data_IF_008918632292
#
_entry.id   IF_008918632292
#
_cell.length_a   1.000
_cell.length_b   1.000
_cell.length_c   1.000
_cell.angle_alpha   90.00
_cell.angle_beta   90.00
_cell.angle_gamma   90.00
#
_symmetry.space_group_name_H-M   'P 1'
#
loop_
_entity.id
_entity.type
_entity.pdbx_description
1 polymer ?
#
# COMPACT_ATOMS: atom_id res chain seq x y z
N UNK A 1 -8.58 2.06 27.48
CA UNK A 1 -9.56 1.88 26.63
C UNK A 1 -9.64 0.77 25.54
N UNK A 2 -11.04 0.41 25.14
CA UNK A 2 -12.02 -0.56 24.21
C UNK A 2 -11.36 0.20 22.53
N UNK A 3 -11.00 -0.73 22.12
CA UNK A 3 -11.10 -0.08 20.68
C UNK A 3 -12.29 -0.24 19.95
N UNK A 4 -13.19 1.16 19.76
CA UNK A 4 -14.60 1.46 19.35
C UNK A 4 -14.14 0.79 17.78
N UNK A 5 -14.98 0.17 17.32
CA UNK A 5 -15.16 0.29 15.53
C UNK A 5 -14.68 1.33 14.96
N UNK A 6 -13.92 1.91 14.03
CA UNK A 6 -13.86 2.64 12.79
C UNK A 6 -14.35 3.02 11.68
N UNK A 7 -15.46 4.16 11.72
CA UNK A 7 -16.21 4.19 10.40
C UNK A 7 -15.25 4.46 9.37
N UNK A 8 -14.53 3.95 8.72
CA UNK A 8 -13.73 4.41 7.17
C UNK A 8 -14.65 5.72 6.69
N UNK A 9 -15.70 5.77 6.09
CA UNK A 9 -15.71 6.51 5.74
C UNK A 9 -15.95 7.93 6.47
N UNK A 10 -15.96 8.08 7.25
CA UNK A 10 -16.09 9.76 8.48
C UNK A 10 -14.45 9.33 8.65
N UNK A 11 -13.82 8.53 8.83
CA UNK A 11 -12.85 8.57 10.01
C UNK A 11 -11.24 8.26 9.17
N UNK A 12 -11.19 7.77 7.57
CA UNK A 12 -10.59 7.51 6.68
C UNK A 12 -10.35 7.96 5.34
N UNK A 13 -9.29 7.85 4.56
CA UNK A 13 -9.45 8.52 3.54
C UNK A 13 -9.30 7.47 2.35
N UNK A 14 -10.37 6.85 2.15
CA UNK A 14 -9.73 5.26 0.86
C UNK A 14 -9.79 6.06 -0.60
N UNK A 15 -8.52 5.72 -0.91
CA UNK A 15 -8.36 5.71 -2.51
C UNK A 15 -7.95 4.70 -3.15
N UNK A 16 -8.72 4.52 -4.28
CA UNK A 16 -8.24 3.28 -5.28
C UNK A 16 -7.19 4.29 -5.97
N UNK A 17 -5.92 3.24 -5.66
CA UNK A 17 -4.38 4.17 -6.28
C UNK A 17 -3.94 3.19 -7.48
N UNK A 18 -4.75 1.60 -7.95
CA UNK A 18 -4.30 0.89 -8.48
C UNK A 18 -5.77 0.45 -8.57
N UNK A 19 -6.52 0.52 -10.11
CA UNK A 19 -7.62 -0.55 -10.37
C UNK A 19 -7.21 -1.64 -10.56
N UNK A 20 -7.88 -2.79 -10.56
CA UNK A 20 -8.01 -4.07 -10.80
C UNK A 20 -6.99 -4.39 -12.46
N UNK A 21 -6.35 -4.44 -12.48
CA UNK A 21 -5.29 -4.25 -13.77
C UNK A 21 -4.33 -5.56 -14.36
N UNK A 22 -3.58 -5.61 -15.09
CA UNK A 22 -2.72 -6.40 -15.17
C UNK A 22 -1.38 -5.63 -14.94
N UNK A 23 -0.41 -6.44 -14.63
CA UNK A 23 0.86 -5.42 -14.01
C UNK A 23 1.95 -6.31 -14.37
N UNK A 24 1.74 -6.63 -15.55
CA UNK A 24 2.59 -7.10 -16.67
C UNK A 24 3.91 -6.09 -17.49
N UNK A 25 5.00 -6.23 -17.09
CA UNK A 25 5.56 -5.55 -17.53
C UNK A 25 6.28 -4.27 -16.32
N UNK A 26 5.40 -4.44 -15.28
CA UNK A 26 5.30 -3.57 -13.88
C UNK A 26 4.67 -2.50 -14.44
N UNK A 27 4.21 -2.15 -13.02
CA UNK A 27 3.29 -0.63 -13.26
C UNK A 27 3.42 0.25 -12.07
N UNK A 28 3.51 1.66 -12.44
CA UNK A 28 3.30 2.88 -11.05
C UNK A 28 1.48 2.78 -10.86
N UNK A 29 1.64 3.18 -9.87
CA UNK A 29 0.23 3.30 -9.13
C UNK A 29 -0.20 4.73 -8.98
N UNK A 30 -1.30 5.73 -9.09
CA UNK A 30 -1.39 6.76 -8.98
C UNK A 30 -0.75 7.61 -7.53
N UNK A 31 0.17 8.77 -7.60
CA UNK A 31 0.39 8.84 -6.41
C UNK A 31 -0.87 9.42 -5.95
N UNK A 32 -0.25 10.14 -4.50
CA UNK A 32 -1.47 10.41 -3.52
C UNK A 32 -0.41 11.05 -2.65
N UNK A 33 -1.23 12.61 -1.97
CA UNK A 33 -0.53 13.04 -1.10
C UNK A 33 -0.81 12.87 0.55
N UNK A 34 0.38 12.83 1.44
CA UNK A 34 -0.05 12.70 2.78
C UNK A 34 0.03 13.74 3.73
N UNK A 35 -0.16 14.94 3.09
CA UNK A 35 0.16 16.43 4.04
C UNK A 35 -1.12 16.35 4.75
N UNK A 36 -1.99 15.73 5.11
CA UNK A 36 -3.14 16.49 5.82
C UNK A 36 -3.47 15.37 6.31
N UNK A 37 -2.67 14.02 6.22
CA UNK A 37 -2.87 12.32 7.34
C UNK A 37 -1.60 12.37 8.18
N UNK A 38 -1.73 11.63 8.95
CA UNK A 38 -0.87 11.44 9.90
C UNK A 38 -0.22 9.89 9.48
N UNK A 39 -1.36 9.09 8.87
CA UNK A 39 -1.01 7.54 8.39
C UNK A 39 -1.11 6.92 7.32
N UNK A 40 -0.90 6.86 6.20
CA UNK A 40 -1.19 5.72 5.44
C UNK A 40 -1.38 4.18 5.52
N UNK A 41 -2.00 3.69 4.87
CA UNK A 41 -2.02 1.77 4.85
C UNK A 41 -2.21 1.72 3.89
N UNK A 42 -1.63 0.96 2.77
CA UNK A 42 -1.65 0.54 1.57
C UNK A 42 -2.17 -0.99 1.92
N UNK A 43 -3.17 -1.27 0.87
CA UNK A 43 -3.99 -2.45 0.62
C UNK A 43 -3.15 -2.92 -0.81
N UNK A 44 -2.86 -3.91 -0.76
CA UNK A 44 -2.23 -4.57 -2.26
C UNK A 44 -2.83 -5.64 -2.16
N UNK A 45 -3.48 -6.08 -3.16
CA UNK A 45 -4.12 -7.29 -3.74
C UNK A 45 -3.27 -7.88 -4.86
N UNK A 46 -2.84 -9.27 -4.77
CA UNK A 46 -1.80 -9.71 -5.85
C UNK A 46 -3.43 -10.91 -6.28
N UNK A 47 -3.75 -10.84 -7.57
CA UNK A 47 -4.87 -11.39 -7.90
C UNK A 47 -4.88 -13.22 -8.43
N UNK A 48 -4.65 -13.18 -9.77
CA UNK A 48 -3.56 -14.63 -10.20
C UNK A 48 -2.63 -13.56 -11.01
N UNK A 49 -1.34 -14.84 -10.35
CA UNK A 49 0.00 -14.70 -10.62
C UNK A 49 0.30 -16.08 -11.62
N UNK A 50 1.47 -15.93 -13.32
CA UNK A 50 1.49 -16.59 -13.62
C UNK A 50 2.86 -16.33 -13.19
N UNK A 51 3.89 -15.21 -13.39
CA UNK A 51 4.98 -15.45 -12.31
C UNK A 51 4.94 -14.53 -10.59
N UNK A 52 6.15 -14.74 -10.33
CA UNK A 52 6.33 -14.27 -8.96
C UNK A 52 6.55 -12.42 -9.43
N UNK A 53 6.15 -11.53 -8.75
CA UNK A 53 6.45 -10.21 -9.38
C UNK A 53 7.77 -10.19 -8.56
N UNK A 54 8.16 -9.22 -9.11
CA UNK A 54 9.93 -9.13 -9.18
C UNK A 54 10.17 -8.12 -7.33
N UNK A 55 9.39 -6.86 -7.50
CA UNK A 55 9.39 -6.37 -6.42
C UNK A 55 8.05 -4.93 -6.16
N UNK A 56 7.88 -4.99 -4.75
CA UNK A 56 6.77 -3.90 -3.99
C UNK A 56 7.66 -2.97 -3.97
N UNK A 57 7.69 -1.75 -4.08
CA UNK A 57 8.40 -0.47 -3.69
C UNK A 57 7.54 0.73 -3.58
N UNK A 58 8.06 1.51 -2.58
CA UNK A 58 7.24 2.97 -2.40
C UNK A 58 8.09 4.21 -2.45
N UNK A 59 7.52 5.01 -3.42
CA UNK A 59 8.58 6.24 -3.55
C UNK A 59 7.93 7.39 -3.05
N UNK A 60 8.36 7.97 -2.48
CA UNK A 60 8.24 9.70 -2.06
C UNK A 60 8.09 10.79 -3.39
N UNK A 61 7.30 11.46 -3.64
CA UNK A 61 7.02 12.15 -4.51
C UNK A 61 6.94 13.58 -4.53
N UNK A 62 7.46 14.71 -5.04
CA UNK A 62 7.13 15.83 -4.83
C UNK A 62 5.89 16.26 -5.33
N UNK A 63 5.00 15.76 -6.24
CA UNK A 63 3.18 15.90 -6.87
C UNK A 63 3.18 14.72 -7.43
N UNK A 64 1.73 15.37 -7.68
CA UNK A 64 0.77 13.97 -8.45
C UNK A 64 1.28 13.21 -9.67
N UNK A 65 2.43 13.90 -10.38
CA UNK A 65 2.92 13.43 -11.69
C UNK A 65 3.81 12.20 -11.14
N UNK A 66 4.36 11.94 -10.09
CA UNK A 66 5.34 11.04 -9.44
C UNK A 66 6.72 11.86 -9.75
N UNK A 67 6.86 13.46 -9.59
CA UNK A 67 7.96 13.71 -10.14
C UNK A 67 8.98 13.85 -8.65
N UNK A 68 10.88 13.86 -9.07
CA UNK A 68 11.19 13.37 -7.72
C UNK A 68 11.31 12.62 -6.92
N UNK A 69 10.61 11.30 -7.82
CA UNK A 69 10.75 9.90 -7.06
C UNK A 69 11.99 9.58 -6.02
N UNK A 70 11.81 9.66 -4.91
CA UNK A 70 12.93 8.49 -3.75
C UNK A 70 12.01 7.27 -3.18
N UNK A 71 13.15 6.36 -3.43
CA UNK A 71 12.40 5.74 -2.68
C UNK A 71 12.57 5.35 -1.34
N UNK A 72 11.43 4.66 -0.55
CA UNK A 72 12.00 5.40 1.11
C UNK A 72 11.40 3.36 1.75
N UNK A 73 12.17 3.50 2.92
CA UNK A 73 11.94 2.06 3.77
C UNK A 73 10.05 2.27 3.71
N UNK A 74 9.79 0.81 4.61
CA UNK A 74 8.63 1.06 5.07
C UNK A 74 8.23 -0.32 5.63
N UNK A 75 7.23 -0.64 6.25
CA UNK A 75 7.00 -1.03 7.31
C UNK A 75 5.87 -2.31 6.50
N UNK A 76 5.18 -3.56 6.48
CA UNK A 76 4.29 -4.05 6.12
C UNK A 76 4.01 -5.45 6.76
N UNK A 77 2.55 -5.67 6.28
CA UNK A 77 2.14 -7.21 6.71
C UNK A 77 1.64 -8.21 5.49
N UNK A 78 1.59 -9.17 5.61
CA UNK A 78 1.10 -9.98 4.34
C UNK A 78 -0.25 -10.69 4.89
N UNK A 79 -0.52 -11.25 4.15
CA UNK A 79 -1.33 -12.72 4.34
C UNK A 79 -0.83 -13.65 2.55
N UNK A 80 -0.31 -14.41 3.24
CA UNK A 80 0.39 -15.20 1.88
C UNK A 80 -0.07 -16.91 1.88
N UNK A 81 -1.19 -17.20 2.46
CA UNK A 81 -1.59 -18.70 2.81
C UNK A 81 -2.44 -18.53 1.87
N UNK A 82 -3.01 -19.22 1.21
CA UNK A 82 -4.17 -19.21 0.12
C UNK A 82 -4.83 -20.24 1.01
N UNK A 83 -6.30 -20.47 0.76
CA UNK A 83 -7.18 -20.98 1.30
C UNK A 83 -7.90 -20.48 2.84
N UNK A 84 -8.26 -21.51 3.90
CA UNK A 84 -8.66 -21.33 5.02
C UNK A 84 -8.29 -20.10 6.45
N UNK A 85 -7.09 -19.77 5.70
CA UNK A 85 -6.48 -18.63 6.48
C UNK A 85 -6.16 -17.52 5.81
N UNK A 86 -6.95 -16.69 4.75
CA UNK A 86 -7.18 -16.06 4.37
C UNK A 86 -7.11 -14.81 5.84
N UNK A 87 -7.88 -14.95 6.47
CA UNK A 87 -8.30 -13.99 7.30
C UNK A 87 -7.26 -13.34 8.40
N UNK A 88 -6.27 -13.69 8.55
CA UNK A 88 -5.07 -13.21 9.37
C UNK A 88 -3.85 -12.52 8.64
N UNK A 89 -3.59 -10.83 8.95
CA UNK A 89 -2.22 -10.59 8.52
C UNK A 89 -1.16 -11.11 9.38
N UNK A 90 -0.34 -12.05 9.52
CA UNK A 90 0.38 -12.53 9.95
C UNK A 90 0.94 -13.87 9.12
N UNK A 91 2.04 -14.11 9.54
CA UNK A 91 3.15 -15.69 9.81
C UNK A 91 2.20 -16.59 9.09
N UNK A 92 2.70 -17.38 8.42
CA UNK A 92 2.61 -19.14 8.59
C UNK A 92 2.83 -19.74 9.93
N UNK A 93 1.86 -20.13 10.37
CA UNK A 93 1.78 -21.10 12.08
C UNK A 93 2.30 -19.98 13.06
N UNK A 94 1.11 -19.13 13.51
CA UNK A 94 1.04 -19.36 15.43
C UNK A 94 1.72 -17.87 15.68
N UNK A 95 1.91 -16.90 15.05
CA UNK A 95 1.87 -15.35 16.24
C UNK A 95 1.69 -14.66 15.33
N UNK A 96 0.52 -13.86 15.65
CA UNK A 96 -0.35 -12.69 15.50
C UNK A 96 0.65 -10.93 15.35
N UNK A 97 0.88 -10.15 14.50
CA UNK A 97 1.30 -9.35 14.50
C UNK A 97 2.71 -8.43 14.58
N UNK A 98 3.49 -9.46 13.87
CA UNK A 98 5.06 -9.14 13.63
C UNK A 98 5.22 -8.65 11.91
N UNK A 99 5.43 -7.22 12.28
CA UNK A 99 5.81 -6.17 10.98
C UNK A 99 7.00 -6.40 10.56
N UNK A 100 6.71 -6.49 9.18
CA UNK A 100 7.90 -6.73 8.46
C UNK A 100 8.54 -5.38 8.34
N UNK A 101 10.40 -5.15 7.82
CA UNK A 101 10.95 -4.17 7.55
C UNK A 101 11.09 -4.25 6.04
N UNK A 102 11.03 -3.22 5.11
CA UNK A 102 11.03 -3.42 3.42
C UNK A 102 12.58 -1.96 3.43
N UNK A 103 13.25 -2.55 2.91
CA UNK A 103 14.21 -1.50 2.70
C UNK A 103 14.20 -0.52 1.84
N UNK A 104 14.78 0.78 0.95
CA UNK A 104 14.32 0.94 -0.13
C UNK A 104 14.62 0.71 -1.37
N UNK A 105 14.97 -0.74 -1.57
CA UNK A 105 14.89 -1.37 -2.33
C UNK A 105 13.73 -2.30 -2.76
N UNK A 106 12.72 -2.06 -1.72
CA UNK A 106 11.18 -2.73 -1.67
C UNK A 106 11.50 -4.25 -0.95
N UNK A 107 10.45 -5.22 -1.06
CA UNK A 107 10.56 -6.33 -1.31
C UNK A 107 9.93 -7.49 -2.25
N UNK A 108 10.18 -8.31 -2.32
CA UNK A 108 10.02 -9.25 -3.25
C UNK A 108 8.57 -10.21 -2.69
N UNK A 109 7.53 -10.25 -3.21
CA UNK A 109 6.13 -10.80 -2.59
C UNK A 109 6.85 -12.28 -3.21
N UNK A 110 5.67 -13.10 -2.23
CA UNK A 110 5.77 -14.47 -2.90
C UNK A 110 4.63 -14.82 -4.22
N UNK A 111 5.30 -15.98 -4.75
CA UNK A 111 4.55 -16.79 -6.03
C UNK A 111 3.48 -17.21 -5.71
N UNK A 112 2.42 -16.60 -5.09
CA UNK A 112 1.16 -17.44 -4.44
C UNK A 112 0.00 -16.21 -5.03
N UNK A 113 -1.07 -16.53 -6.05
CA UNK A 113 -1.96 -15.41 -6.43
C UNK A 113 -2.67 -15.86 -5.18
N UNK A 114 -4.11 -14.90 -5.05
CA UNK A 114 -4.41 -14.47 -4.15
C UNK A 114 -4.27 -14.26 -2.69
N UNK A 115 -2.94 -13.47 -2.93
CA UNK A 115 -2.66 -12.64 -1.50
C UNK A 115 -2.62 -10.89 -1.30
N UNK A 116 -2.61 -11.05 -0.15
CA UNK A 116 -2.81 -9.43 0.21
C UNK A 116 -0.92 -9.22 1.35
N UNK A 117 -0.80 -7.87 1.00
CA UNK A 117 -0.03 -6.86 1.72
C UNK A 117 -0.61 -5.98 2.22
N UNK A 118 -0.47 -5.52 3.52
CA UNK A 118 -0.43 -4.05 3.94
C UNK A 118 0.86 -3.06 4.03
N UNK A 119 0.88 -2.23 3.07
CA UNK A 119 2.51 -1.44 3.69
C UNK A 119 1.93 -0.53 4.76
N UNK A 120 2.40 0.07 5.95
CA UNK A 120 2.10 1.03 6.80
C UNK A 120 3.11 2.11 6.72
N UNK A 121 2.87 2.97 6.45
CA UNK A 121 3.82 4.45 6.45
C UNK A 121 3.16 5.60 7.53
N UNK A 122 3.85 6.30 7.74
CA UNK A 122 3.63 7.03 8.52
C UNK A 122 3.94 9.03 8.06
N UNK A 123 3.24 10.03 7.84
CA UNK A 123 3.74 11.61 7.55
C UNK A 123 5.45 11.31 7.63
N UNK A 124 5.67 11.64 9.53
CA UNK A 124 6.87 11.87 9.52
C UNK A 124 7.75 11.05 9.31
N UNK A 125 7.41 10.09 8.26
CA UNK A 125 8.97 9.00 7.41
C UNK A 125 8.86 9.51 6.52
N UNK A 126 8.31 10.96 5.52
CA UNK A 126 8.42 11.15 4.21
C UNK A 126 9.72 12.34 4.75
N UNK A 127 10.39 12.06 3.07
CA UNK A 127 11.68 13.16 3.00
C UNK A 127 10.89 14.53 3.03
N UNK A 128 11.86 15.22 3.64
CA UNK A 128 11.36 17.01 3.41
C UNK A 128 11.05 17.34 1.77
N UNK A 129 9.82 17.84 1.64
CA UNK A 129 9.56 18.31 0.16
C UNK A 129 8.74 17.67 -0.66
N UNK A 130 8.81 15.70 -0.23
CA UNK A 130 8.43 14.78 -0.90
C UNK A 130 6.60 14.51 -0.39
N UNK A 131 5.93 14.93 -0.26
CA UNK A 131 4.48 14.58 0.42
C UNK A 131 3.76 13.81 -0.10
N UNK A 132 4.22 13.84 -1.69
CA UNK A 132 3.25 12.02 -2.20
C UNK A 132 3.96 10.98 -2.28
N UNK A 133 2.86 9.74 -2.25
CA UNK A 133 3.59 8.53 -1.81
C UNK A 133 2.96 8.12 -3.40
N UNK A 134 4.31 6.92 -4.04
CA UNK A 134 3.66 6.17 -5.05
C UNK A 134 4.12 4.70 -5.01
N UNK A 135 3.48 4.23 -5.49
CA UNK A 135 3.23 2.73 -5.21
C UNK A 135 3.67 1.90 -6.75
N UNK A 136 5.23 1.15 -6.86
CA UNK A 136 5.46 0.89 -7.72
C UNK A 136 5.14 -0.88 -7.61
N UNK A 137 5.14 -1.75 -8.53
CA UNK A 137 4.86 -3.23 -8.88
C UNK A 137 5.13 -3.48 -9.85
N UNK A 138 6.98 -3.99 -9.62
CA UNK A 138 7.86 -4.33 -10.53
C UNK A 138 7.50 -5.67 -10.73
N UNK A 139 6.81 -6.44 -12.33
CA UNK A 139 6.78 -7.60 -12.80
C UNK A 139 7.19 -7.69 -13.96
N UNK A 140 7.80 -9.27 -14.20
CA UNK A 140 7.73 -9.63 -15.56
C UNK A 140 6.96 -9.68 -17.08
N UNK A 141 7.02 -10.50 -17.66
CA UNK A 141 5.92 -10.35 -18.88
C UNK A 141 4.93 -11.12 -18.52
N UNK A 142 4.47 -12.11 -17.30
CA UNK A 142 3.26 -12.79 -17.29
C UNK A 142 1.91 -12.15 -17.20
N UNK A 143 0.86 -12.91 -16.99
CA UNK A 143 -0.73 -12.30 -16.55
C UNK A 143 -0.36 -12.30 -15.37
N UNK A 144 -0.25 -11.52 -14.60
CA UNK A 144 0.06 -11.23 -13.35
C UNK A 144 -1.27 -9.68 -12.95
N UNK A 145 -1.87 -10.18 -12.14
CA UNK A 145 -2.88 -8.94 -11.62
C UNK A 145 -2.96 -8.98 -10.41
N UNK A 146 -2.99 -7.21 -10.26
CA UNK A 146 -3.16 -6.83 -8.80
C UNK A 146 -4.08 -5.40 -8.56
N UNK A 147 -4.44 -5.18 -7.61
CA UNK A 147 -5.46 -3.87 -7.20
C UNK A 147 -4.15 -3.46 -5.92
N UNK A 148 -4.71 -2.01 -5.77
CA UNK A 148 -3.97 -1.41 -5.05
C UNK A 148 -5.02 -0.30 -4.16
N UNK A 149 -5.00 0.12 -2.79
CA UNK A 149 -5.99 0.86 -2.51
C UNK A 149 -5.32 1.27 -0.96
N UNK A 150 -5.31 2.74 -1.14
CA UNK A 150 -4.50 3.34 0.24
C UNK A 150 -5.79 3.87 1.20
N UNK A 151 -5.33 3.83 2.17
CA UNK A 151 -6.16 4.55 3.23
C UNK A 151 -6.06 5.72 4.55
N UNK A 152 -5.93 6.43 4.37
CA UNK A 152 -5.27 7.59 5.18
C UNK A 152 -6.14 8.38 6.03
N UNK A 153 -5.34 8.23 7.40
CA UNK A 153 -6.10 8.12 8.76
C UNK A 153 -5.76 9.25 9.62
N UNK A 154 -5.52 9.59 11.02
CA UNK A 154 -5.35 11.08 11.60
C UNK A 154 -5.20 12.19 9.96
N UNK A 155 -6.72 12.44 10.07
CA UNK A 155 -6.65 13.42 9.01
C UNK A 155 -7.49 14.93 10.05
N UNK A 156 -6.32 16.09 9.70
CA UNK A 156 -6.59 17.32 10.16
C UNK A 156 -7.54 17.96 9.73
N UNK A 157 -9.04 17.54 9.78
CA UNK A 157 -9.58 17.97 9.02
C UNK A 157 -10.79 18.38 9.48
N UNK A 158 -11.89 19.60 9.87
CA UNK A 158 -13.11 19.44 10.44
C UNK A 158 -14.19 19.12 9.41
N UNK A 159 -14.64 18.57 8.38
CA UNK A 159 -15.59 18.21 7.79
C UNK A 159 -15.73 16.87 7.43
N UNK A 160 -17.37 16.68 6.97
CA UNK A 160 -17.95 14.99 6.21
C UNK A 160 -17.39 14.94 5.08
N UNK A 161 -16.83 15.74 3.73
CA UNK A 161 -16.10 15.22 2.95
C UNK A 161 -14.54 15.35 3.00
N UNK A 162 -14.39 14.51 2.28
CA UNK A 162 -12.53 14.32 2.03
C UNK A 162 -12.42 15.20 1.16
N UNK A 163 -11.15 15.51 1.21
CA UNK A 163 -10.36 16.12 0.38
C UNK A 163 -9.79 15.81 -0.82
N UNK A 164 -9.59 15.91 -2.19
CA UNK A 164 -8.83 15.26 -3.04
C UNK A 164 -7.62 14.72 -3.02
N UNK A 165 -7.13 13.69 -2.51
CA UNK A 165 -5.60 13.18 -2.44
C UNK A 165 -5.08 13.25 -3.63
N UNK A 166 -5.20 12.92 -4.89
CA UNK A 166 -5.11 12.56 -6.55
C UNK A 166 -5.30 13.63 -7.38
N UNK A 167 -5.09 14.94 -6.81
CA UNK A 167 -5.28 15.97 -7.83
C UNK A 167 -4.26 16.72 -7.44
#
# INVERSE_FOLDING_TARGET
MGARGINLAEEGHVISILSPQSISGGVAATPFNLKNAAKANIIIQLGALAIAPGAITLNACSDISGDGATAIPFTYYKQTTSGNANDTLSLNGSTPSTAFAATSAGFTPADTANTFYEIVVQADQLPAGLPYLQLELACGSGADYASAVAILTGLNYPGSQQPTATT
#
